data_IF_095046799154
#
_entry.id   IF_095046799154
#
_cell.length_a   1.000
_cell.length_b   1.000
_cell.length_c   1.000
_cell.angle_alpha   90.00
_cell.angle_beta   90.00
_cell.angle_gamma   90.00
#
_symmetry.space_group_name_H-M   'P 1'
#
loop_
_entity.id
_entity.type
_entity.pdbx_description
1 polymer ?
#
# COMPACT_ATOMS: atom_id res chain seq x y z
N UNK A 1 4.80 22.98 -19.13
CA UNK A 1 4.34 23.50 -17.25
C UNK A 1 3.60 22.37 -16.70
N UNK A 2 4.32 22.61 -15.23
CA UNK A 2 3.94 21.30 -14.98
C UNK A 2 2.83 20.83 -14.24
N UNK A 3 2.39 20.08 -14.36
CA UNK A 3 0.86 19.56 -14.22
C UNK A 3 1.09 19.78 -12.23
N UNK A 4 0.05 20.21 -11.27
CA UNK A 4 0.02 19.89 -9.81
C UNK A 4 -0.57 18.38 -9.90
N UNK A 5 -0.23 18.07 -9.31
CA UNK A 5 -1.17 16.41 -8.42
C UNK A 5 -1.82 17.07 -7.42
N UNK A 6 -3.19 17.23 -7.42
CA UNK A 6 -4.16 17.95 -6.88
C UNK A 6 -4.57 17.25 -5.58
N UNK A 7 -3.95 16.08 -5.60
CA UNK A 7 -4.30 15.52 -4.30
C UNK A 7 -3.20 15.08 -3.32
N UNK A 8 -1.90 15.95 -3.78
CA UNK A 8 -0.78 15.30 -3.20
C UNK A 8 -0.70 15.24 -1.99
N UNK A 9 -1.10 16.63 -1.22
CA UNK A 9 -0.95 16.62 0.25
C UNK A 9 -1.80 15.95 1.04
N UNK A 10 -3.33 15.72 0.86
CA UNK A 10 -4.12 14.92 1.43
C UNK A 10 -3.57 13.50 1.35
N UNK A 11 -3.15 12.90 0.23
CA UNK A 11 -2.48 11.87 -0.22
C UNK A 11 -1.34 11.66 0.69
N UNK A 12 -0.52 12.83 1.24
CA UNK A 12 0.93 12.58 1.90
C UNK A 12 1.06 12.47 3.10
N UNK A 13 -0.58 13.18 3.76
CA UNK A 13 -0.83 12.99 4.84
C UNK A 13 -1.72 11.72 5.64
N UNK A 14 -2.39 10.95 4.39
CA UNK A 14 -2.82 9.80 4.75
C UNK A 14 -1.63 8.28 4.96
N UNK A 15 -0.39 8.82 3.83
CA UNK A 15 0.29 7.60 4.14
C UNK A 15 1.14 8.28 5.41
N UNK A 16 1.31 8.97 5.42
CA UNK A 16 2.31 9.39 6.92
C UNK A 16 1.11 8.43 7.85
N UNK A 17 0.17 8.92 8.12
CA UNK A 17 -0.65 8.40 9.34
C UNK A 17 -0.23 6.68 8.68
N UNK A 18 -0.55 6.17 7.53
CA UNK A 18 -1.12 4.95 7.52
C UNK A 18 1.07 4.19 8.28
N UNK A 19 2.07 5.12 7.61
CA UNK A 19 3.16 4.11 8.03
C UNK A 19 3.26 4.29 9.31
N UNK A 20 2.37 5.14 10.32
CA UNK A 20 2.53 5.85 11.98
C UNK A 20 1.47 4.64 12.89
N UNK A 21 0.64 4.40 12.14
CA UNK A 21 -0.46 3.43 12.86
C UNK A 21 -0.36 2.10 12.40
N UNK A 22 0.64 2.24 11.19
CA UNK A 22 0.74 0.33 10.93
C UNK A 22 1.88 0.14 11.05
N UNK A 23 2.93 0.94 11.65
CA UNK A 23 4.73 0.93 11.58
C UNK A 23 4.90 -0.62 12.04
N UNK A 24 4.09 -1.41 12.88
CA UNK A 24 3.96 -3.10 13.44
C UNK A 24 4.48 -3.99 12.44
N UNK A 25 2.68 -3.59 11.74
CA UNK A 25 2.50 -4.31 10.06
C UNK A 25 4.11 -4.26 9.24
N UNK A 26 4.14 -3.28 9.05
CA UNK A 26 5.22 -2.74 8.03
C UNK A 26 6.84 -3.28 8.23
N UNK A 27 6.94 -3.34 10.13
CA UNK A 27 7.87 -4.25 10.52
C UNK A 27 7.75 -5.54 10.38
N UNK A 28 6.81 -6.34 10.23
CA UNK A 28 6.26 -8.00 10.34
C UNK A 28 6.57 -8.13 8.80
N UNK A 29 6.49 -7.21 7.89
CA UNK A 29 6.31 -7.78 6.07
C UNK A 29 7.69 -7.22 5.98
N UNK A 30 8.70 -6.40 6.99
CA UNK A 30 10.50 -6.69 6.24
C UNK A 30 10.97 -7.79 7.01
N UNK A 31 10.40 -8.43 8.21
CA UNK A 31 10.70 -9.66 9.00
C UNK A 31 10.39 -10.96 8.17
N UNK A 32 8.99 -10.93 7.84
CA UNK A 32 9.13 -11.96 7.25
C UNK A 32 9.32 -12.53 5.95
N UNK A 33 9.32 -10.77 4.98
CA UNK A 33 10.57 -10.99 3.85
C UNK A 33 12.37 -11.02 4.09
N UNK A 34 12.53 -11.28 5.32
CA UNK A 34 13.82 -11.56 5.38
C UNK A 34 13.58 -13.10 6.22
N UNK A 35 12.82 -13.47 6.57
CA UNK A 35 12.62 -15.22 6.79
C UNK A 35 12.36 -15.86 5.41
N UNK A 36 12.02 -15.16 4.45
CA UNK A 36 11.13 -15.76 3.13
C UNK A 36 13.18 -15.56 2.19
N UNK A 37 13.57 -14.36 2.16
CA UNK A 37 15.02 -14.58 1.72
C UNK A 37 15.73 -15.74 2.18
N UNK A 38 15.79 -16.19 3.37
CA UNK A 38 16.89 -17.07 3.82
C UNK A 38 16.54 -18.23 3.68
N UNK A 39 15.08 -18.76 3.63
CA UNK A 39 14.63 -19.53 4.11
C UNK A 39 14.99 -20.98 3.27
N UNK A 40 15.32 -22.26 3.59
CA UNK A 40 15.57 -23.40 2.94
C UNK A 40 14.54 -24.09 1.73
N UNK A 41 14.70 -24.07 0.69
CA UNK A 41 14.19 -24.79 -0.77
C UNK A 41 12.82 -25.44 0.24
N UNK A 42 12.82 -25.86 0.81
CA UNK A 42 11.32 -27.02 1.44
C UNK A 42 10.75 -26.18 2.44
N UNK A 43 11.09 -25.04 2.52
CA UNK A 43 10.26 -24.23 3.52
C UNK A 43 10.13 -23.02 2.94
N UNK A 44 10.24 -22.91 1.61
CA UNK A 44 10.64 -21.26 1.10
C UNK A 44 8.77 -21.07 0.46
N UNK A 45 8.43 -21.58 -0.05
CA UNK A 45 6.79 -21.77 -0.36
C UNK A 45 5.78 -21.13 0.90
N UNK A 46 6.12 -21.62 2.29
CA UNK A 46 5.26 -21.15 3.01
C UNK A 46 5.63 -20.13 3.59
N UNK A 47 7.10 -19.51 3.29
CA UNK A 47 7.17 -18.52 4.49
C UNK A 47 7.09 -17.08 3.15
N UNK A 48 6.92 -17.97 1.78
CA UNK A 48 6.51 -16.52 0.63
C UNK A 48 4.88 -16.16 0.99
N UNK A 49 3.99 -17.56 1.24
CA UNK A 49 2.58 -17.14 1.74
C UNK A 49 2.57 -16.45 2.81
N UNK A 50 3.08 -16.87 4.39
CA UNK A 50 3.28 -15.84 5.26
C UNK A 50 3.72 -14.46 4.83
N UNK A 51 4.62 -14.32 3.89
CA UNK A 51 4.84 -12.67 3.86
C UNK A 51 3.73 -12.03 2.66
N UNK A 52 2.76 -13.21 1.61
CA UNK A 52 1.63 -12.37 1.06
C UNK A 52 0.61 -11.92 2.21
N UNK A 53 0.16 -13.00 3.09
CA UNK A 53 -0.70 -12.81 4.04
C UNK A 53 -0.45 -10.76 4.40
N UNK A 54 0.76 -11.06 4.94
CA UNK A 54 0.92 -9.32 5.95
C UNK A 54 1.12 -8.67 4.37
N UNK A 55 1.61 -8.42 2.99
CA UNK A 55 1.33 -7.75 1.94
C UNK A 55 -0.17 -7.44 1.73
N UNK A 56 -1.13 -8.46 2.01
CA UNK A 56 -2.62 -8.97 1.54
C UNK A 56 -3.30 -7.85 2.43
N UNK A 57 -2.68 -7.77 4.03
CA UNK A 57 -3.58 -7.00 4.80
C UNK A 57 -3.31 -5.57 5.07
N UNK A 58 -2.13 -5.09 4.56
CA UNK A 58 -1.66 -3.86 4.76
C UNK A 58 -2.48 -2.86 3.48
N UNK A 59 -2.45 -4.14 2.34
CA UNK A 59 -3.08 -3.52 0.76
C UNK A 59 -4.22 -3.49 1.13
N UNK A 60 -5.43 -4.04 1.45
CA UNK A 60 -6.44 -3.98 2.42
C UNK A 60 -6.49 -2.44 2.97
N UNK A 61 -6.13 -2.42 3.85
CA UNK A 61 -5.88 -1.17 4.66
C UNK A 61 -5.93 -0.27 4.03
N UNK A 62 -4.87 -0.11 2.89
CA UNK A 62 -4.68 1.17 1.99
C UNK A 62 -6.04 1.48 1.38
N UNK A 63 -6.29 0.36 0.61
CA UNK A 63 -7.37 0.53 -0.17
C UNK A 63 -8.73 0.62 0.21
N UNK A 64 -9.13 0.64 2.10
CA UNK A 64 -10.08 1.00 2.35
C UNK A 64 -9.62 2.47 2.58
N UNK A 65 -8.60 3.10 3.14
CA UNK A 65 -8.46 4.68 3.29
C UNK A 65 -8.88 5.07 1.70
N UNK A 66 -8.31 4.79 0.88
CA UNK A 66 -8.36 5.02 -0.82
C UNK A 66 -9.83 5.30 -0.68
N UNK A 67 -10.39 4.32 -0.60
CA UNK A 67 -11.77 4.29 -1.03
C UNK A 67 -12.84 4.86 -0.22
N UNK A 68 -12.68 5.06 0.79
CA UNK A 68 -13.32 5.35 2.22
C UNK A 68 -13.18 7.07 1.38
N UNK A 69 -12.13 7.83 1.42
CA UNK A 69 -12.06 8.78 0.69
C UNK A 69 -12.86 9.22 -0.78
N UNK A 70 -11.95 8.25 -1.83
CA UNK A 70 -12.67 8.49 -2.76
C UNK A 70 -14.44 8.84 -2.90
N UNK A 71 -14.64 7.81 -1.90
CA UNK A 71 -16.58 7.99 -2.10
C UNK A 71 -16.89 8.83 -1.23
N UNK A 72 -16.15 10.23 -0.98
CA UNK A 72 -16.51 11.59 -0.57
C UNK A 72 -16.73 12.33 -1.87
N UNK A 73 -16.16 12.35 -2.70
CA UNK A 73 -15.44 13.13 -4.20
C UNK A 73 -16.65 12.34 -5.34
N UNK A 74 -16.74 13.44 -6.20
CA UNK A 74 -17.65 13.22 -7.06
C UNK A 74 -17.01 12.50 -8.16
N UNK A 75 -17.15 11.85 -9.15
CA UNK A 75 -17.10 10.37 -10.22
C UNK A 75 -15.15 11.04 -10.88
N UNK A 76 -15.65 11.97 -11.25
CA UNK A 76 -13.91 12.31 -12.54
C UNK A 76 -13.00 12.80 -10.75
N UNK A 77 -13.48 13.21 -9.84
CA UNK A 77 -12.16 13.59 -8.67
C UNK A 77 -11.96 12.29 -8.11
N UNK A 78 -12.67 11.44 -8.01
CA UNK A 78 -12.60 10.30 -7.72
C UNK A 78 -11.67 9.56 -8.28
N UNK A 79 -11.94 9.11 -9.51
CA UNK A 79 -10.86 8.92 -10.59
C UNK A 79 -9.58 9.61 -10.18
N UNK A 80 -9.47 10.51 -10.41
CA UNK A 80 -7.93 11.35 -10.33
C UNK A 80 -7.12 10.82 -8.92
N UNK A 81 -8.25 11.28 -7.79
CA UNK A 81 -7.52 10.79 -6.50
C UNK A 81 -6.89 9.27 -6.44
N UNK A 82 -7.83 8.34 -6.94
CA UNK A 82 -7.22 7.18 -6.94
C UNK A 82 -6.11 7.02 -7.53
N UNK A 83 -5.95 7.42 -9.17
CA UNK A 83 -4.99 7.04 -9.98
C UNK A 83 -3.51 7.67 -8.82
N UNK A 84 -3.65 8.95 -8.21
CA UNK A 84 -2.77 9.92 -7.46
C UNK A 84 -2.65 8.88 -6.01
N UNK A 85 -2.93 8.59 -5.18
CA UNK A 85 -3.16 7.36 -4.13
C UNK A 85 -2.16 6.36 -4.74
N UNK A 86 -2.83 5.78 -5.93
CA UNK A 86 -2.13 4.34 -6.43
C UNK A 86 -0.26 4.71 -6.59
N UNK A 87 -0.12 5.65 -7.27
CA UNK A 87 1.46 5.95 -7.52
C UNK A 87 2.19 6.25 -6.51
N UNK A 88 1.30 7.29 -5.11
CA UNK A 88 2.07 7.66 -4.22
C UNK A 88 2.05 6.23 -3.56
N UNK A 89 1.67 5.48 -3.56
CA UNK A 89 2.09 4.35 -3.12
C UNK A 89 3.13 3.14 -3.36
N UNK A 90 3.00 3.22 -4.94
CA UNK A 90 3.91 2.86 -5.40
C UNK A 90 5.89 3.27 -5.20
N UNK A 91 5.45 4.49 -5.41
CA UNK A 91 6.97 5.51 -4.62
C UNK A 91 7.38 5.71 -3.14
N UNK A 92 6.06 5.07 -2.26
CA UNK A 92 7.05 5.44 -1.02
C UNK A 92 6.43 4.05 -0.19
N UNK A 93 5.51 3.39 -0.78
CA UNK A 93 4.93 2.15 0.15
C UNK A 93 5.61 0.92 -1.51
N UNK A 94 6.47 0.37 -2.13
CA UNK A 94 6.32 -0.44 -3.20
C UNK A 94 5.64 -1.67 -2.92
N UNK A 95 6.01 -1.99 -1.50
CA UNK A 95 5.50 -3.43 -1.23
C UNK A 95 3.96 -3.70 -1.54
N UNK A 96 3.27 -2.57 -1.17
CA UNK A 96 1.94 -2.78 -1.50
C UNK A 96 1.61 -2.48 -2.76
N UNK A 97 2.44 -1.72 -4.22
CA UNK A 97 2.24 -0.96 -5.02
C UNK A 97 1.54 -2.44 -6.22
N UNK A 98 1.67 -3.48 -6.36
CA UNK A 98 1.33 -4.43 -7.44
C UNK A 98 -0.28 -4.71 -6.81
N UNK A 99 -0.87 -5.09 -5.25
CA UNK A 99 -2.19 -5.16 -5.53
C UNK A 99 -2.97 -4.25 -5.25
N UNK A 100 -2.23 -3.23 -4.71
CA UNK A 100 -3.03 -1.85 -4.95
C UNK A 100 -3.80 -1.23 -5.71
N UNK A 101 -2.84 -1.89 -7.09
CA UNK A 101 -3.73 -1.41 -8.35
C UNK A 101 -4.34 -2.14 -8.67
N UNK A 102 -4.73 -3.09 -8.12
CA UNK A 102 -5.71 -4.19 -8.72
C UNK A 102 -6.90 -4.61 -7.79
N UNK A 103 -7.10 -3.22 -6.52
CA UNK A 103 -8.24 -2.97 -6.10
C UNK A 103 -8.71 -2.21 -5.95
#
# INVERSE_FOLDING_TARGET
>A
MLRRQRFGEVISRQLDLFEREQAELVRECKEAEATYDRAARDDAEERFGDYQDLVETGTELLADLRDNFASTLGESAAEQYEREFNRAVARRLPRFSLEIENR
#
